data_IF_211969865500
#
_entry.id   IF_211969865500
#
_cell.length_a   1.000
_cell.length_b   1.000
_cell.length_c   1.000
_cell.angle_alpha   90.00
_cell.angle_beta   90.00
_cell.angle_gamma   90.00
#
_symmetry.space_group_name_H-M   'P 1'
#
loop_
_entity.id
_entity.type
_entity.pdbx_description
1 polymer ?
#
# COMPACT_ATOMS: atom_id res chain seq x y z
N UNK A 1 9.05 5.33 8.65
CA UNK A 1 7.61 4.73 7.52
C UNK A 1 6.88 5.37 7.40
N UNK A 2 5.69 5.42 6.45
CA UNK A 2 4.92 6.13 5.67
C UNK A 2 3.95 5.35 5.04
N UNK A 3 2.48 6.26 4.87
CA UNK A 3 1.68 5.32 3.76
C UNK A 3 2.25 5.32 2.50
N UNK A 4 2.16 3.97 1.50
CA UNK A 4 1.87 4.03 0.43
C UNK A 4 0.53 3.20 -0.17
N UNK A 5 -0.19 3.69 -1.23
CA UNK A 5 -1.13 2.95 -1.56
C UNK A 5 -0.04 2.54 -3.52
N UNK A 6 -0.21 1.31 -3.24
CA UNK A 6 -0.08 0.45 -4.39
C UNK A 6 -0.83 0.22 -5.48
N UNK A 7 -1.26 1.36 -5.68
CA UNK A 7 -2.80 1.36 -6.83
C UNK A 7 -1.96 0.81 -8.17
N UNK A 8 -3.09 -0.24 -8.76
CA UNK A 8 -2.72 -0.96 -9.08
C UNK A 8 -4.12 -1.36 -11.11
N UNK A 9 -3.53 -1.25 -11.81
CA UNK A 9 -4.44 -1.58 -13.28
C UNK A 9 -4.32 -3.21 -13.36
N UNK A 10 -5.33 -3.40 -12.55
CA UNK A 10 -5.33 -5.38 -12.64
C UNK A 10 -5.31 -5.76 -14.36
N UNK A 11 -5.96 -4.97 -15.24
CA UNK A 11 -5.86 -5.48 -16.09
C UNK A 11 -4.45 -5.38 -16.99
N UNK A 12 -4.15 -4.25 -16.94
CA UNK A 12 -2.37 -4.08 -16.99
C UNK A 12 -1.38 -5.26 -16.33
N UNK A 13 -1.63 -5.04 -15.52
CA UNK A 13 -1.17 -6.13 -14.38
C UNK A 13 -1.14 -7.56 -14.85
N UNK A 14 -2.04 -8.33 -15.39
CA UNK A 14 -2.04 -9.47 -16.45
C UNK A 14 -2.30 -9.21 -17.59
N UNK A 15 -1.77 -8.38 -18.02
CA UNK A 15 -1.98 -8.70 -19.94
C UNK A 15 -0.16 -9.16 -19.87
N UNK A 16 0.87 -9.06 -19.15
CA UNK A 16 2.17 -10.59 -19.14
C UNK A 16 2.03 -10.80 -17.52
N UNK A 17 3.53 -11.63 -18.02
CA UNK A 17 4.11 -12.42 -16.28
C UNK A 17 4.33 -11.29 -14.89
N UNK A 18 4.76 -10.05 -15.54
CA UNK A 18 5.28 -9.16 -14.59
C UNK A 18 4.30 -7.87 -13.72
N UNK A 19 4.22 -7.46 -12.69
CA UNK A 19 3.71 -6.30 -12.69
C UNK A 19 3.88 -5.26 -12.88
N UNK A 20 5.21 -5.26 -12.81
CA UNK A 20 5.44 -3.65 -12.92
C UNK A 20 4.86 -2.55 -13.75
N UNK A 21 4.47 -3.01 -14.72
CA UNK A 21 3.28 -2.54 -16.12
C UNK A 21 2.38 -1.92 -15.35
N UNK A 22 1.94 -2.64 -14.37
CA UNK A 22 -0.22 -2.39 -14.29
C UNK A 22 0.52 -1.36 -12.55
N UNK A 23 1.45 -1.24 -12.08
CA UNK A 23 1.80 -0.41 -10.98
C UNK A 23 2.34 0.99 -11.18
N UNK A 24 2.90 0.82 -12.38
CA UNK A 24 3.72 2.18 -12.42
C UNK A 24 3.06 3.08 -13.73
N UNK A 25 1.44 3.15 -13.48
CA UNK A 25 0.80 4.39 -14.17
C UNK A 25 1.26 5.54 -13.52
N UNK A 26 1.31 6.83 -14.18
CA UNK A 26 1.34 7.99 -13.84
C UNK A 26 0.28 8.35 -12.56
N UNK A 27 0.60 9.31 -11.57
CA UNK A 27 -0.43 9.32 -10.45
C UNK A 27 -1.02 8.09 -9.79
N UNK A 28 -0.16 6.41 -9.79
CA UNK A 28 -0.44 5.00 -8.83
C UNK A 28 -0.04 4.85 -7.94
N UNK A 29 0.83 5.94 -7.65
CA UNK A 29 1.99 5.86 -6.39
C UNK A 29 1.78 6.49 -5.14
N UNK A 30 0.82 7.01 -4.66
CA UNK A 30 0.85 8.40 -3.44
C UNK A 30 1.83 7.64 -2.47
N UNK A 31 2.01 8.48 -1.77
CA UNK A 31 3.07 8.37 -0.88
C UNK A 31 2.97 9.39 0.21
N UNK A 32 2.42 9.08 1.53
CA UNK A 32 2.73 9.74 2.59
C UNK A 32 1.23 9.73 3.83
N UNK A 33 0.27 10.61 4.72
CA UNK A 33 1.11 12.02 4.60
C UNK A 33 2.38 12.79 5.04
N UNK A 34 2.50 12.06 5.64
CA UNK A 34 4.05 12.26 6.36
C UNK A 34 4.82 11.27 6.70
N UNK A 35 6.42 11.01 6.99
CA UNK A 35 7.21 10.02 7.39
C UNK A 35 6.89 10.23 8.94
N UNK A 36 7.08 9.80 9.27
CA UNK A 36 7.28 9.05 10.96
C UNK A 36 8.96 8.46 11.31
N UNK A 37 9.37 8.75 12.29
CA UNK A 37 11.00 8.31 12.65
C UNK A 37 10.19 6.66 13.17
N UNK A 38 11.50 5.78 13.32
CA UNK A 38 11.53 4.46 13.83
C UNK A 38 10.93 4.41 15.27
N UNK A 39 11.36 5.44 16.25
CA UNK A 39 11.37 5.72 17.34
C UNK A 39 9.97 5.89 17.80
N UNK A 40 9.54 6.65 16.60
CA UNK A 40 7.80 6.92 17.32
C UNK A 40 6.82 6.22 16.81
N UNK A 41 7.19 4.87 16.68
CA UNK A 41 6.40 3.68 16.32
C UNK A 41 6.87 2.66 17.40
N UNK A 42 6.01 1.24 17.63
CA UNK A 42 6.39 -0.09 17.87
C UNK A 42 7.71 -0.34 17.29
N UNK A 43 8.65 -1.16 17.44
CA UNK A 43 9.74 -2.00 16.70
C UNK A 43 9.40 -2.38 15.77
N UNK A 44 9.79 -2.00 14.23
CA UNK A 44 9.56 -2.92 13.55
C UNK A 44 8.14 -2.95 12.99
N UNK A 45 7.33 -1.47 13.72
CA UNK A 45 5.69 -1.38 13.06
C UNK A 45 5.21 -2.34 13.15
N UNK A 46 5.44 -3.49 14.79
CA UNK A 46 4.67 -4.20 14.83
C UNK A 46 3.22 -4.03 15.53
N UNK A 47 1.97 -4.76 15.34
CA UNK A 47 0.82 -4.57 16.17
C UNK A 47 0.12 -3.20 15.69
N UNK A 48 0.75 -2.48 14.72
CA UNK A 48 -0.26 -1.25 14.15
C UNK A 48 -1.44 -2.11 13.30
N UNK A 49 -2.78 -1.02 13.44
CA UNK A 49 -3.80 -1.47 12.52
C UNK A 49 -3.27 -0.60 10.95
N UNK A 50 -4.04 -1.41 10.40
CA UNK A 50 -4.22 -0.51 9.03
C UNK A 50 -5.76 -0.66 8.38
N UNK A 51 -6.55 0.13 7.88
CA UNK A 51 -7.43 0.25 6.99
C UNK A 51 -7.29 0.87 5.44
N UNK A 52 -8.28 0.14 4.84
CA UNK A 52 -8.55 0.94 3.60
C UNK A 52 -9.45 1.20 3.30
N UNK A 53 -10.10 2.68 3.17
CA UNK A 53 -11.82 3.07 2.43
C UNK A 53 -12.06 3.61 1.19
N UNK A 54 -12.90 3.23 0.52
CA UNK A 54 -13.70 4.01 -0.30
C UNK A 54 -14.88 4.49 0.06
N UNK A 55 -14.92 5.85 -0.72
CA UNK A 55 -15.88 6.67 0.34
C UNK A 55 -16.50 6.16 1.52
N UNK A 56 -15.54 5.77 2.33
CA UNK A 56 -15.92 6.16 3.79
C UNK A 56 -16.46 4.41 3.67
N UNK A 57 -16.34 3.44 2.95
CA UNK A 57 -16.68 2.24 3.08
C UNK A 57 -15.78 1.55 3.21
N UNK A 58 -14.57 0.60 4.58
CA UNK A 58 -14.07 0.22 4.84
C UNK A 58 -14.29 -1.54 3.87
N UNK A 59 -12.98 -1.24 3.20
CA UNK A 59 -12.58 -2.07 2.20
C UNK A 59 -10.89 -3.27 2.77
N UNK A 60 -10.29 -2.50 3.66
CA UNK A 60 -9.18 -3.41 3.99
C UNK A 60 -9.18 -2.96 5.28
N UNK A 61 -9.39 -3.82 6.49
CA UNK A 61 -8.69 -3.80 7.66
C UNK A 61 -7.76 -4.58 8.15
N UNK A 62 -6.83 -4.51 9.10
CA UNK A 62 -6.09 -5.75 9.45
C UNK A 62 -4.95 -5.04 10.47
N UNK A 63 -3.82 -5.79 10.89
CA UNK A 63 -2.94 -5.57 11.55
C UNK A 63 -1.52 -5.79 11.11
N UNK A 64 -0.33 -5.26 11.40
CA UNK A 64 0.82 -5.27 10.81
C UNK A 64 1.62 -6.76 11.91
N UNK A 65 0.88 -7.18 12.11
CA UNK A 65 1.17 -8.44 12.97
C UNK A 65 0.88 -9.35 11.78
N UNK A 66 -0.24 -9.62 10.94
CA UNK A 66 -0.73 -10.27 9.92
C UNK A 66 0.48 -10.49 8.85
N UNK A 67 1.69 -9.34 8.44
CA UNK A 67 2.70 -9.41 7.83
C UNK A 67 3.34 -10.82 7.74
N UNK A 68 3.59 -11.92 6.64
CA UNK A 68 4.07 -12.69 6.70
C UNK A 68 5.71 -12.73 6.40
N UNK A 69 6.17 -11.49 6.21
CA UNK A 69 7.24 -11.26 6.21
C UNK A 69 7.68 -9.43 7.25
N UNK A 70 8.46 -9.98 8.68
CA UNK A 70 8.21 -8.68 9.21
C UNK A 70 9.52 -7.47 8.18
N UNK A 71 9.03 -6.45 9.01
CA UNK A 71 10.15 -5.47 8.40
C UNK A 71 11.29 -5.86 8.20
N UNK A 72 12.13 -6.18 9.32
CA UNK A 72 13.07 -6.90 9.26
C UNK A 72 14.04 -7.60 8.66
N UNK A 73 12.87 -9.05 7.80
CA UNK A 73 13.29 -10.09 7.65
C UNK A 73 12.56 -9.65 6.18
N UNK A 74 12.11 -8.74 5.85
CA UNK A 74 11.98 -7.99 4.45
C UNK A 74 12.92 -7.68 4.00
N UNK A 75 14.08 -6.83 4.32
CA UNK A 75 15.10 -5.61 4.46
C UNK A 75 16.60 -6.94 4.30
N UNK A 76 16.26 -7.78 5.22
CA UNK A 76 17.38 -8.87 5.18
C UNK A 76 17.42 -9.63 3.75
N UNK A 77 16.13 -10.31 3.37
CA UNK A 77 16.40 -10.51 2.26
C UNK A 77 16.56 -9.80 0.91
N UNK A 78 16.18 -8.38 0.90
CA UNK A 78 16.44 -7.86 -0.21
C UNK A 78 18.04 -7.82 -0.61
N UNK A 79 18.74 -7.19 1.04
CA UNK A 79 19.86 -7.13 0.62
C UNK A 79 20.56 -8.46 0.28
N UNK A 80 20.06 -9.69 0.20
CA UNK A 80 20.76 -10.97 -0.84
C UNK A 80 21.06 -10.52 -1.70
N UNK A 81 19.79 -9.52 -2.33
CA UNK A 81 20.25 -9.69 -4.05
C UNK A 81 20.95 -8.26 -4.33
N UNK A 82 20.74 -7.24 -3.42
CA UNK A 82 20.84 -5.77 -4.16
C UNK A 82 21.31 -5.33 -2.83
N UNK A 83 22.21 -3.83 -3.10
CA UNK A 83 22.39 -2.62 -1.90
C UNK A 83 20.98 -2.06 -2.02
N UNK A 84 21.02 -1.53 -0.64
CA UNK A 84 19.86 -0.78 -0.48
C UNK A 84 20.75 0.54 -0.21
N UNK A 85 20.00 1.51 -0.96
CA UNK A 85 20.39 3.03 -0.85
C UNK A 85 19.99 4.04 0.35
N UNK A 86 20.21 4.94 1.10
CA UNK A 86 19.60 5.66 1.54
C UNK A 86 18.58 6.56 0.51
N UNK A 87 17.22 6.60 1.67
CA UNK A 87 16.13 6.88 0.28
C UNK A 87 15.20 5.94 -0.51
N UNK A 88 15.85 4.78 -0.43
CA UNK A 88 15.07 3.65 -0.60
C UNK A 88 13.83 3.41 0.07
N UNK A 89 12.50 3.26 -0.37
CA UNK A 89 11.16 2.60 -0.57
C UNK A 89 10.88 1.90 -0.64
N UNK A 90 10.29 0.79 0.75
CA UNK A 90 9.57 -0.75 0.58
C UNK A 90 8.79 -0.52 0.94
N UNK A 91 7.97 -0.77 -0.33
CA UNK A 91 6.38 -1.16 -0.11
C UNK A 91 5.96 -2.84 0.77
N UNK A 92 5.66 -2.67 1.38
CA UNK A 92 5.71 -4.48 2.45
C UNK A 92 4.69 -5.04 2.23
N UNK A 93 3.93 -4.71 1.06
CA UNK A 93 2.63 -5.79 0.55
C UNK A 93 1.19 -4.78 1.18
N UNK A 94 0.39 -5.96 0.86
CA UNK A 94 -1.26 -5.21 1.58
C UNK A 94 -2.11 -6.62 1.72
N UNK A 95 -3.09 -6.34 2.88
CA UNK A 95 -3.82 -7.10 3.70
C UNK A 95 -4.85 -7.50 2.82
N UNK A 96 -5.86 -8.64 3.18
CA UNK A 96 -6.74 -9.09 2.17
C UNK A 96 -7.83 -7.94 2.01
N UNK A 97 -9.07 -8.02 1.11
CA UNK A 97 -10.08 -6.96 1.01
C UNK A 97 -9.81 -6.03 -0.31
N UNK A 98 -8.88 -6.42 -1.08
CA UNK A 98 -8.60 -5.39 -2.05
C UNK A 98 -9.46 -5.85 -3.30
N UNK A 99 -9.82 -4.76 -3.91
CA UNK A 99 -11.40 -4.61 -4.48
C UNK A 99 -11.50 -5.53 -5.73
N UNK A 100 -10.79 -5.92 -6.17
CA UNK A 100 -10.41 -6.99 -7.42
C UNK A 100 -11.10 -8.57 -6.67
N UNK A 101 -10.92 -8.93 -5.63
CA UNK A 101 -11.09 -10.06 -4.65
C UNK A 101 -12.36 -10.45 -4.11
N UNK A 102 -13.00 -9.10 -4.14
CA UNK A 102 -14.53 -9.29 -3.68
C UNK A 102 -15.38 -9.86 -4.66
N UNK A 103 -16.28 -10.70 -4.28
CA UNK A 103 -17.67 -11.13 -5.24
C UNK A 103 -18.57 -10.61 -4.99
N UNK A 104 -19.22 -9.72 -6.03
CA UNK A 104 -19.03 -9.11 -6.97
C UNK A 104 -17.36 -8.03 -7.11
N UNK A 105 -16.36 -7.70 -7.82
CA UNK A 105 -15.66 -7.28 -7.77
C UNK A 105 -15.78 -5.89 -7.41
N UNK A 106 -15.00 -5.12 -6.78
CA UNK A 106 -15.48 -3.42 -6.51
C UNK A 106 -14.06 -2.90 -7.47
N UNK A 107 -14.05 -1.75 -8.56
CA UNK A 107 -13.37 -1.06 -8.97
C UNK A 107 -13.17 0.56 -8.38
N UNK A 108 -12.58 1.14 -8.24
CA UNK A 108 -12.83 2.49 -8.19
C UNK A 108 -12.86 3.42 -9.32
N UNK A 109 -13.42 4.35 -9.38
CA UNK A 109 -14.13 4.75 -10.15
C UNK A 109 -13.88 6.64 -10.39
N UNK A 110 -14.23 7.36 -11.63
CA UNK A 110 -13.81 8.85 -11.67
C UNK A 110 -14.83 9.78 -10.35
N UNK A 111 -14.13 10.14 -9.67
CA UNK A 111 -14.47 10.92 -8.31
C UNK A 111 -14.98 9.92 -7.01
N UNK A 112 -14.24 8.85 -7.25
CA UNK A 112 -14.11 8.10 -6.21
C UNK A 112 -13.19 8.55 -4.65
N UNK A 113 -13.33 8.65 -3.69
CA UNK A 113 -11.82 8.81 -2.92
C UNK A 113 -11.66 7.53 -2.08
N UNK A 114 -10.15 7.55 -2.29
CA UNK A 114 -9.69 6.00 -1.53
C UNK A 114 -9.03 6.72 -0.13
N UNK A 115 -8.69 6.49 0.95
CA UNK A 115 -8.16 6.51 2.36
C UNK A 115 -7.59 5.30 2.30
N UNK A 116 -6.28 5.24 2.99
CA UNK A 116 -5.39 4.67 3.30
C UNK A 116 -4.87 4.61 5.00
N UNK A 117 -4.92 4.38 5.91
CA UNK A 117 -5.09 4.50 7.72
C UNK A 117 -3.95 3.91 8.15
N UNK A 118 -2.84 4.27 8.63
CA UNK A 118 -1.89 3.56 9.82
C UNK A 118 -1.96 4.15 11.09
N UNK A 119 -2.61 3.40 12.09
CA UNK A 119 -2.52 3.52 13.67
C UNK A 119 -1.60 4.38 13.86
N UNK A 120 -0.78 5.54 14.05
CA UNK A 120 0.11 6.23 14.41
C UNK A 120 1.08 6.90 13.61
N UNK A 121 0.87 6.94 12.21
CA UNK A 121 0.71 7.19 11.00
C UNK A 121 -0.09 8.37 10.74
N UNK A 122 -1.29 8.10 10.46
CA UNK A 122 -2.30 9.28 9.49
C UNK A 122 -2.72 8.26 8.75
N UNK A 123 -3.74 9.41 8.01
CA UNK A 123 -4.58 8.89 6.58
C UNK A 123 -4.01 9.79 5.77
N UNK A 124 -3.45 8.88 4.48
CA UNK A 124 -3.70 9.17 2.87
C UNK A 124 -4.86 8.80 2.35
N UNK A 125 -5.39 10.11 1.71
CA UNK A 125 -6.54 10.31 1.14
C UNK A 125 -6.06 11.35 -0.13
N UNK A 126 -6.98 9.91 -1.05
CA UNK A 126 -6.58 10.25 -2.92
C UNK A 126 -7.82 10.02 -3.80
N UNK A 127 -8.00 11.16 -3.97
CA UNK A 127 -9.15 11.26 -5.01
C UNK A 127 -8.47 10.53 -6.19
N UNK A 128 -9.89 10.01 -6.85
CA UNK A 128 -10.03 9.02 -7.76
C UNK A 128 -10.43 10.05 -9.24
N UNK A 129 -9.54 9.61 -10.47
CA UNK A 129 -9.64 10.85 -11.63
C UNK A 129 -9.40 9.82 -12.93
N UNK A 130 -10.21 10.10 -13.50
CA UNK A 130 -9.87 9.23 -14.75
C UNK A 130 -9.09 10.04 -15.70
N UNK A 131 -8.24 9.38 -16.81
CA UNK A 131 -7.79 10.37 -17.50
C UNK A 131 -8.41 10.41 -18.85
N UNK A 132 -9.12 12.12 -18.12
CA UNK A 132 -9.35 13.49 -19.79
C UNK A 132 -8.99 13.34 -21.12
#
# INVERSE_FOLDING_TARGET
YTIFNDATLRDYQRRGTQWTVGKNFDGTGPLGPEFVTADELPPGCDGLRLQTRLNGQTMQDANTDDMVFKVAKAIAILTEAMTLEPGDLLATGTPAGVGYARTPPVWMKDGDTVEVEIEGIGVLSNPVKDEV
#
